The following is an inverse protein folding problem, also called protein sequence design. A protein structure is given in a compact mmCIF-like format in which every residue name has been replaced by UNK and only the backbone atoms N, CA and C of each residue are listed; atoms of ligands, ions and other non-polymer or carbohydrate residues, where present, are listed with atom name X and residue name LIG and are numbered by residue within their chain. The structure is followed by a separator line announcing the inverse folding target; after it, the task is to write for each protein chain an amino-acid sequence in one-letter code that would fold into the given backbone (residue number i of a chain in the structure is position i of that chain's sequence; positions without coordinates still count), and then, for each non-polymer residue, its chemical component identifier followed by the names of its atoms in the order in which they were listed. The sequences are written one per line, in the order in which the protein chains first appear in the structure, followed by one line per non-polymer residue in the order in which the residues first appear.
data_IF_800304818305
#
_entry.id   IF_800304818305
#
_cell.length_a   1.000
_cell.length_b   1.000
_cell.length_c   1.000
_cell.angle_alpha   90.00
_cell.angle_beta   90.00
_cell.angle_gamma   90.00
#
_symmetry.space_group_name_H-M   'P 1'
#
loop_
_entity.id
_entity.type
_entity.pdbx_description
1 polymer ?
#
# COMPACT_ATOMS: atom_id res chain seq x y z
N UNK A 1 -9.91 11.34 12.53
CA UNK A 1 -10.01 12.58 11.97
C UNK A 1 -8.37 13.54 12.42
N UNK A 2 -8.05 14.16 11.26
CA UNK A 2 -6.89 15.07 12.13
C UNK A 2 -7.79 16.62 12.16
N UNK A 3 -7.44 17.11 13.18
CA UNK A 3 -7.92 18.53 13.99
C UNK A 3 -6.85 19.56 14.24
N UNK A 4 -6.87 20.37 13.73
CA UNK A 4 -6.36 21.71 13.95
C UNK A 4 -6.70 22.88 14.75
N UNK A 5 -7.19 22.87 15.45
CA UNK A 5 -7.30 23.38 16.68
C UNK A 5 -7.29 22.95 17.79
N UNK A 6 -7.73 23.66 19.25
CA UNK A 6 -7.44 23.16 20.39
C UNK A 6 -8.23 22.17 20.58
N UNK A 7 -7.54 21.18 21.55
CA UNK A 7 -8.49 19.64 22.00
C UNK A 7 -9.51 19.93 22.96
N UNK A 8 -9.71 21.03 23.36
CA UNK A 8 -11.06 21.21 24.35
C UNK A 8 -11.89 21.24 23.23
N UNK A 9 -11.83 22.40 22.14
CA UNK A 9 -13.11 22.63 20.80
C UNK A 9 -12.78 20.89 20.09
N UNK A 10 -12.30 20.41 20.10
CA UNK A 10 -12.46 19.13 19.14
C UNK A 10 -13.65 18.11 20.56
N UNK A 11 -13.30 18.04 21.63
CA UNK A 11 -14.26 17.52 22.48
C UNK A 11 -15.59 17.57 22.63
N UNK A 12 -15.64 19.38 22.93
CA UNK A 12 -17.06 19.76 22.74
C UNK A 12 -17.91 19.36 21.21
N UNK A 13 -17.03 19.95 20.46
CA UNK A 13 -17.58 19.09 19.08
C UNK A 13 -17.93 17.54 19.02
N UNK A 14 -16.93 16.53 19.90
CA UNK A 14 -17.78 15.28 20.10
C UNK A 14 -18.52 14.54 20.69
N UNK A 15 -18.92 15.40 21.99
CA UNK A 15 -19.76 15.61 22.88
C UNK A 15 -21.39 16.01 22.53
N UNK A 16 -20.92 17.02 21.37
CA UNK A 16 -21.92 17.51 20.82
C UNK A 16 -22.57 16.55 20.17
N UNK A 17 -22.04 15.81 18.96
CA UNK A 17 -21.85 14.58 18.18
C UNK A 17 -22.87 13.75 18.65
N UNK A 18 -22.36 12.93 19.90
CA UNK A 18 -23.35 12.15 20.65
C UNK A 18 -24.47 12.45 21.31
N UNK A 19 -24.65 14.11 21.25
CA UNK A 19 -26.34 13.83 21.38
C UNK A 19 -27.41 14.10 20.00
N UNK A 20 -26.78 13.70 18.86
CA UNK A 20 -26.98 14.26 17.37
C UNK A 20 -28.49 12.75 17.21
N UNK A 21 -28.40 11.29 18.20
CA UNK A 21 -29.19 10.67 18.23
C UNK A 21 -29.39 9.56 19.24
N UNK A 22 -30.52 9.53 19.56
CA UNK A 22 -30.93 9.17 20.90
C UNK A 22 -29.88 7.60 21.40
N UNK A 23 -29.67 6.89 19.89
CA UNK A 23 -29.10 5.49 20.48
C UNK A 23 -28.00 4.78 19.90
N UNK A 24 -27.27 6.27 19.59
CA UNK A 24 -25.77 6.35 18.73
C UNK A 24 -24.36 6.83 19.60
N UNK A 25 -24.34 6.22 20.48
CA UNK A 25 -22.64 6.91 20.66
C UNK A 25 -21.70 6.52 19.99
N UNK A 26 -20.92 7.64 19.90
CA UNK A 26 -19.44 7.87 19.28
C UNK A 26 -18.74 7.56 20.12
N UNK A 27 -17.78 6.28 20.68
CA UNK A 27 -16.68 6.13 21.42
C UNK A 27 -15.65 6.73 20.51
N UNK A 28 -14.95 7.66 21.18
CA UNK A 28 -13.80 8.44 20.71
C UNK A 28 -12.35 8.61 21.83
N UNK A 29 -11.03 8.40 21.35
CA UNK A 29 -9.83 8.85 21.63
C UNK A 29 -9.54 9.57 20.66
N UNK A 30 -8.89 10.90 21.88
CA UNK A 30 -7.72 11.80 21.06
C UNK A 30 -6.48 11.18 22.03
N UNK A 31 -5.36 11.42 20.67
CA UNK A 31 -4.26 10.95 20.80
C UNK A 31 -3.38 11.36 19.52
N UNK A 32 -2.07 11.58 19.61
CA UNK A 32 -1.29 11.84 18.72
C UNK A 32 -0.82 10.44 18.00
N UNK A 33 -0.85 9.62 18.59
CA UNK A 33 -1.03 7.84 17.70
C UNK A 33 -2.18 7.13 17.87
N UNK A 34 -2.37 7.01 16.53
CA UNK A 34 -3.87 6.18 16.18
C UNK A 34 -3.48 4.65 15.34
N UNK A 35 -3.81 3.15 16.07
CA UNK A 35 -3.40 2.37 15.57
C UNK A 35 -4.41 2.10 14.48
N UNK A 36 -4.21 1.95 13.01
CA UNK A 36 -5.59 1.61 12.00
C UNK A 36 -5.29 0.33 11.38
N UNK A 37 -5.84 -0.57 11.48
CA UNK A 37 -5.39 -1.85 10.48
C UNK A 37 -4.38 -2.40 10.69
N UNK A 38 -3.38 -2.21 9.95
CA UNK A 38 -2.17 -2.53 10.07
C UNK A 38 -1.04 -1.46 10.02
N UNK A 39 -1.72 -0.43 10.02
CA UNK A 39 -0.94 0.90 10.32
C UNK A 39 -1.30 1.90 11.15
N UNK A 40 0.41 2.24 11.58
CA UNK A 40 0.41 3.32 12.99
C UNK A 40 0.06 4.55 12.08
N UNK A 41 -0.45 5.39 12.56
CA UNK A 41 -0.31 6.27 12.47
C UNK A 41 0.44 7.62 13.79
N UNK A 42 0.89 8.28 13.53
CA UNK A 42 1.73 9.27 14.11
C UNK A 42 1.54 10.78 13.69
N UNK A 43 1.28 11.57 14.28
CA UNK A 43 1.32 12.91 14.45
C UNK A 43 2.21 13.72 14.84
N UNK A 44 3.53 13.87 14.43
CA UNK A 44 4.49 14.94 14.57
C UNK A 44 4.18 16.00 14.06
N UNK A 45 3.63 17.02 15.01
CA UNK A 45 3.38 18.57 15.00
C UNK A 45 2.92 19.04 13.82
N UNK A 46 1.43 18.19 13.50
CA UNK A 46 0.97 18.44 11.83
C UNK A 46 1.55 17.74 10.90
N UNK A 47 2.67 16.93 11.35
CA UNK A 47 3.45 16.50 9.79
C UNK A 47 2.67 14.85 9.97
N UNK A 48 1.76 14.29 9.33
CA UNK A 48 1.33 12.87 9.26
C UNK A 48 2.64 11.59 9.62
N UNK A 49 2.92 11.15 10.29
CA UNK A 49 3.99 9.64 9.43
C UNK A 49 3.14 8.71 9.93
N UNK A 50 3.53 7.44 8.75
CA UNK A 50 2.90 5.97 8.80
C UNK A 50 4.07 4.64 9.18
N UNK A 51 3.79 4.08 9.72
CA UNK A 51 4.49 2.40 10.13
C UNK A 51 3.93 1.51 9.84
N UNK A 52 4.48 0.34 9.74
CA UNK A 52 3.40 -0.81 10.36
C UNK A 52 3.01 -0.76 11.71
N UNK A 53 1.89 -0.74 11.96
CA UNK A 53 1.44 -1.89 13.27
C UNK A 53 1.54 -3.33 13.57
N UNK A 54 2.10 -3.33 14.92
CA UNK A 54 2.19 -4.91 15.39
C UNK A 54 1.84 -4.75 16.20
N UNK A 55 0.62 -5.36 16.81
CA UNK A 55 -0.31 -5.64 17.74
C UNK A 55 0.66 -6.11 18.53
N UNK A 56 0.81 -5.51 20.23
CA UNK A 56 1.45 -5.83 21.07
C UNK A 56 0.78 -7.28 21.78
N UNK A 57 -0.49 -7.67 21.76
CA UNK A 57 -0.79 -9.15 22.20
C UNK A 57 -1.05 -10.01 21.01
N UNK A 58 -0.89 -9.82 19.77
CA UNK A 58 -0.59 -10.80 18.69
C UNK A 58 0.50 -11.31 18.69
N UNK A 59 0.72 -12.67 18.73
CA UNK A 59 1.76 -13.60 18.54
C UNK A 59 1.94 -13.55 16.81
N UNK A 60 3.16 -13.35 16.71
CA UNK A 60 3.85 -12.92 14.81
C UNK A 60 3.32 -14.64 14.52
N UNK A 61 2.35 -15.08 14.43
CA UNK A 61 2.09 -16.58 13.56
C UNK A 61 2.66 -16.52 11.87
N UNK A 62 3.52 -16.50 12.05
CA UNK A 62 4.43 -17.01 10.70
C UNK A 62 4.61 -18.39 10.67
N UNK A 63 4.49 -19.28 9.41
CA UNK A 63 4.53 -20.44 8.76
C UNK A 63 6.21 -20.86 9.47
N UNK A 64 6.84 -21.79 10.28
CA UNK A 64 7.54 -22.04 10.66
C UNK A 64 8.94 -22.82 9.21
N UNK A 65 9.62 -22.12 8.86
CA UNK A 65 10.60 -22.90 7.85
C UNK A 65 10.66 -24.47 7.48
N UNK A 66 10.56 -25.17 8.65
CA UNK A 66 10.90 -26.84 9.11
C UNK A 66 9.24 -27.24 8.78
N UNK A 67 8.08 -26.25 8.57
CA UNK A 67 6.89 -26.92 8.09
C UNK A 67 6.99 -27.27 6.26
N UNK A 68 6.14 -29.00 6.04
CA UNK A 68 6.02 -29.07 5.09
C UNK A 68 4.69 -27.96 3.88
N UNK A 69 5.83 -27.04 3.74
CA UNK A 69 4.67 -26.00 3.15
C UNK A 69 5.96 -25.49 1.44
N UNK A 70 4.98 -25.88 0.56
CA UNK A 70 5.90 -25.23 -0.51
C UNK A 70 6.96 -24.12 -0.37
N UNK A 71 7.74 -24.31 -1.19
CA UNK A 71 8.70 -22.94 -1.24
C UNK A 71 8.30 -21.86 -1.42
N UNK A 72 7.33 -21.41 -2.32
CA UNK A 72 6.58 -20.43 -2.98
C UNK A 72 5.82 -19.59 -1.81
N UNK A 73 5.02 -20.41 -1.11
CA UNK A 73 4.62 -19.89 0.22
C UNK A 73 5.42 -18.58 1.12
N UNK A 74 6.79 -19.68 1.47
CA UNK A 74 7.73 -18.67 2.24
C UNK A 74 8.21 -17.39 1.57
N UNK A 75 8.30 -17.67 -0.02
CA UNK A 75 8.99 -16.38 -0.89
C UNK A 75 7.92 -15.54 -0.61
N UNK A 76 6.48 -15.57 -1.12
CA UNK A 76 5.03 -14.68 -0.63
C UNK A 76 4.91 -14.24 0.67
N UNK A 77 4.97 -14.99 1.52
CA UNK A 77 5.06 -14.58 2.69
C UNK A 77 5.97 -13.28 2.62
N UNK A 78 7.45 -13.39 2.36
CA UNK A 78 8.51 -12.19 2.25
C UNK A 78 8.29 -11.27 1.66
N UNK A 79 7.88 -11.39 0.07
CA UNK A 79 7.60 -10.49 -0.38
C UNK A 79 5.90 -9.31 -0.19
N UNK A 80 5.36 -10.38 0.24
CA UNK A 80 4.01 -9.25 0.88
C UNK A 80 4.51 -8.44 1.82
N UNK A 81 5.07 -8.91 3.30
CA UNK A 81 5.77 -8.33 4.21
C UNK A 81 6.42 -7.20 3.95
N UNK A 82 7.23 -7.34 3.22
CA UNK A 82 8.37 -6.36 2.43
C UNK A 82 7.34 -5.26 1.80
N UNK A 83 6.66 -5.75 0.73
CA UNK A 83 6.07 -4.88 0.07
C UNK A 83 4.85 -3.71 0.94
N UNK A 84 4.38 -4.84 1.89
CA UNK A 84 3.79 -3.93 3.35
C UNK A 84 4.21 -3.19 3.99
N UNK A 85 5.55 -3.28 4.53
CA UNK A 85 6.60 -2.40 5.07
C UNK A 85 6.85 -1.03 3.98
N UNK A 86 7.04 -1.29 2.81
CA UNK A 86 7.74 -0.22 1.62
C UNK A 86 6.14 0.79 2.11
N UNK A 87 4.89 0.51 1.94
CA UNK A 87 4.00 1.28 1.58
C UNK A 87 3.52 1.71 3.01
N UNK A 88 3.30 1.07 3.84
CA UNK A 88 2.92 1.82 4.81
C UNK A 88 3.78 2.45 6.03
N UNK A 89 5.23 2.45 5.38
CA UNK A 89 6.36 3.09 6.06
C UNK A 89 6.67 4.70 5.33
N UNK A 90 6.34 5.74 5.88
CA UNK A 90 6.42 7.31 5.29
C UNK A 90 7.76 7.39 5.48
N UNK A 91 8.81 6.74 6.35
CA UNK A 91 10.09 7.23 6.30
C UNK A 91 11.02 5.90 6.34
N UNK A 92 12.23 6.16 6.16
CA UNK A 92 13.61 5.31 6.05
C UNK A 92 13.49 4.82 7.20
N UNK A 93 13.17 5.13 8.01
CA UNK A 93 13.57 5.03 9.81
C UNK A 93 12.76 3.69 9.87
N UNK A 94 11.44 3.85 9.82
CA UNK A 94 10.12 3.11 10.15
C UNK A 94 10.27 1.88 9.11
N UNK A 95 10.72 1.92 7.79
CA UNK A 95 11.34 0.70 6.84
C UNK A 95 11.75 0.28 6.82
N UNK A 96 13.28 0.29 7.60
CA UNK A 96 14.26 0.05 8.49
C UNK A 96 14.31 -1.22 9.62
N UNK A 97 13.65 -0.30 10.56
CA UNK A 97 13.04 -1.06 11.96
C UNK A 97 12.16 -2.59 10.81
N UNK A 98 11.16 -2.28 10.06
CA UNK A 98 10.41 -3.14 9.76
C UNK A 98 11.03 -4.28 8.97
N UNK A 99 12.08 -3.86 8.20
CA UNK A 99 13.23 -4.51 7.29
C UNK A 99 14.08 -5.36 8.05
N UNK A 100 14.45 -5.14 9.64
CA UNK A 100 15.35 -5.50 10.51
C UNK A 100 14.08 -6.79 11.28
N UNK A 101 12.72 -6.22 11.32
CA UNK A 101 11.75 -7.35 12.15
C UNK A 101 11.40 -8.73 10.80
N UNK A 102 11.71 -8.40 9.68
CA UNK A 102 11.54 -9.50 8.67
C UNK A 102 12.56 -10.40 8.72
N UNK A 103 14.16 -9.53 8.76
CA UNK A 103 15.09 -10.75 8.43
C UNK A 103 15.11 -11.67 10.18
N UNK A 104 14.46 -11.96 10.59
CA UNK A 104 14.45 -12.66 12.33
C UNK A 104 12.94 -13.54 11.62
N UNK A 105 12.46 -13.64 10.97
CA UNK A 105 11.40 -14.32 10.73
C UNK A 105 11.87 -15.85 9.89
N UNK A 106 12.94 -15.87 9.18
CA UNK A 106 13.13 -17.12 8.82
C UNK A 106 14.91 -17.00 8.77
N UNK A 107 15.88 -18.54 8.62
CA UNK A 107 16.81 -18.18 8.19
C UNK A 107 17.91 -17.84 7.26
N UNK A 108 18.91 -16.93 7.29
CA UNK A 108 19.23 -15.72 7.18
C UNK A 108 19.86 -15.97 5.91
N UNK A 109 20.26 -17.22 5.17
CA UNK A 109 20.34 -17.43 3.48
C UNK A 109 19.30 -17.18 3.24
N UNK A 110 18.02 -18.22 3.12
CA UNK A 110 17.25 -17.85 2.73
C UNK A 110 16.30 -16.79 2.60
N UNK A 111 16.01 -15.79 3.40
CA UNK A 111 16.27 -14.04 3.41
C UNK A 111 16.59 -13.13 2.46
N UNK A 112 18.32 -13.51 2.56
CA UNK A 112 18.60 -12.65 1.93
C UNK A 112 18.57 -12.79 0.07
N UNK A 113 19.00 -13.89 -0.64
CA UNK A 113 18.07 -14.32 -1.43
C UNK A 113 17.16 -13.57 -1.94
N UNK A 114 16.17 -13.87 -0.81
CA UNK A 114 14.46 -13.32 -1.08
C UNK A 114 14.32 -11.59 -1.13
N UNK A 115 15.45 -11.21 -0.50
CA UNK A 115 15.27 -9.53 -0.73
C UNK A 115 16.20 -9.22 -1.35
N UNK A 116 17.08 -9.83 -1.64
CA UNK A 116 18.17 -9.45 -3.67
C UNK A 116 17.13 -9.69 -4.43
N UNK A 117 16.27 -10.57 -4.53
CA UNK A 117 15.15 -10.46 -5.50
C UNK A 117 13.90 -9.56 -5.26
N UNK A 118 13.89 -9.48 -4.47
CA UNK A 118 12.56 -8.26 -4.20
C UNK A 118 13.61 -6.64 -4.39
N UNK A 119 14.52 -6.50 -3.80
CA UNK A 119 15.16 -4.91 -4.34
C UNK A 119 15.31 -4.88 -6.14
N UNK A 120 15.63 -6.14 -6.28
CA UNK A 120 16.60 -6.49 -7.82
C UNK A 120 15.37 -5.75 -8.90
N UNK A 121 14.46 -5.86 -8.49
CA UNK A 121 12.87 -5.25 -9.25
C UNK A 121 12.92 -3.63 -9.46
N UNK A 122 13.31 -3.16 -8.11
CA UNK A 122 12.66 -1.57 -7.61
C UNK A 122 14.51 -0.54 -8.13
N UNK A 123 15.56 -1.70 -7.57
CA UNK A 123 16.52 -0.99 -7.72
C UNK A 123 17.67 -1.23 -8.97
N UNK A 124 18.31 -0.84 -9.68
CA UNK A 124 19.41 -1.00 -10.70
C UNK A 124 20.39 -1.33 -9.39
N UNK A 125 20.62 -2.52 -8.85
CA UNK A 125 21.49 -3.28 -7.99
C UNK A 125 22.87 -3.27 -8.89
N UNK A 126 23.31 -2.36 -8.33
CA UNK A 126 24.82 -2.83 -8.56
C UNK A 126 24.75 -4.06 -7.48
N UNK A 127 26.01 -4.74 -7.98
CA UNK A 127 25.93 -6.13 -7.18
C UNK A 127 26.93 -5.88 -5.74
N UNK A 128 27.56 -5.18 -5.74
CA UNK A 128 27.99 -4.35 -4.36
C UNK A 128 27.32 -3.79 -3.22
N UNK A 129 26.31 -3.58 -3.38
CA UNK A 129 25.08 -2.93 -2.67
C UNK A 129 23.40 -3.07 -2.49
N UNK A 130 23.45 -4.96 -2.43
CA UNK A 130 21.95 -5.37 -2.66
C UNK A 130 20.85 -4.80 -1.45
N UNK A 131 20.85 -3.41 -1.05
CA UNK A 131 20.41 -2.97 0.28
C UNK A 131 20.11 -1.70 -0.22
N UNK A 132 19.06 -1.14 -0.43
CA UNK A 132 18.65 -0.16 0.59
C UNK A 132 18.97 0.33 1.56
N UNK A 133 20.59 1.64 1.01
CA UNK A 133 21.37 2.34 2.03
C UNK A 133 20.67 3.80 2.24
N UNK A 134 20.24 4.20 1.18
CA UNK A 134 19.84 5.75 1.16
C UNK A 134 18.34 6.00 0.93
N UNK A 135 17.76 6.82 2.09
CA UNK A 135 16.90 7.18 1.79
C UNK A 135 15.99 8.00 0.41
N UNK A 136 16.92 8.48 -0.01
CA UNK A 136 16.49 8.42 -1.56
C UNK A 136 16.04 7.26 -2.39
N UNK A 137 16.80 6.46 -2.53
CA UNK A 137 16.54 5.07 -2.85
C UNK A 137 14.92 4.18 -3.02
N UNK A 138 14.81 4.44 -1.27
CA UNK A 138 13.35 4.04 -0.57
C UNK A 138 12.44 4.98 -1.03
N UNK A 139 12.36 6.26 -0.92
CA UNK A 139 11.13 6.92 -1.62
C UNK A 139 11.31 6.96 -3.40
N UNK A 140 12.20 6.51 -4.07
CA UNK A 140 12.28 6.40 -5.49
C UNK A 140 11.18 4.97 -5.83
N UNK A 141 11.76 4.23 -4.40
CA UNK A 141 10.63 2.63 -4.66
C UNK A 141 9.65 2.45 -4.24
N UNK A 142 9.46 3.17 -2.99
CA UNK A 142 7.87 3.21 -2.72
C UNK A 142 6.90 3.89 -3.66
N UNK A 143 7.78 5.21 -4.22
CA UNK A 143 6.94 5.87 -5.35
C UNK A 143 6.46 5.16 -6.43
N UNK A 144 7.14 4.08 -7.09
CA UNK A 144 7.15 3.02 -8.02
C UNK A 144 6.17 2.07 -7.52
N UNK A 145 6.50 1.40 -6.50
CA UNK A 145 5.03 0.91 -5.66
C UNK A 145 3.88 0.91 -5.47
N UNK A 146 3.55 2.60 -4.95
CA UNK A 146 2.26 3.24 -4.61
C UNK A 146 1.63 3.67 -6.40
N UNK A 147 2.43 3.83 -7.25
CA UNK A 147 2.09 3.90 -9.18
C UNK A 147 1.23 2.46 -9.69
N UNK A 148 1.88 1.16 -8.90
CA UNK A 148 1.49 0.24 -9.31
C UNK A 148 -0.31 -0.06 -9.31
N UNK A 149 -0.97 -0.33 -10.41
CA UNK A 149 -1.99 -0.27 -10.02
C UNK A 149 -2.40 -1.82 -9.54
N UNK A 150 -3.64 -2.15 -8.35
CA UNK A 150 -3.80 -2.82 -7.75
C UNK A 150 -3.95 -4.16 -8.82
N UNK A 151 -4.45 -5.31 -8.71
CA UNK A 151 -5.41 -6.44 -9.36
C UNK A 151 -6.40 -6.33 -9.84
N UNK A 152 -7.42 -5.58 -8.83
CA UNK A 152 -8.50 -5.33 -8.88
C UNK A 152 -8.47 -3.73 -10.18
N UNK A 153 -7.97 -3.04 -10.24
CA UNK A 153 -7.70 -1.73 -10.65
C UNK A 153 -7.28 -2.31 -12.22
N UNK A 154 -6.08 -3.20 -12.27
CA UNK A 154 -5.92 -3.38 -13.86
C UNK A 154 -6.77 -4.39 -13.81
N UNK A 155 -7.61 -5.42 -13.35
CA UNK A 155 -8.61 -6.19 -13.82
C UNK A 155 -10.03 -4.86 -14.75
N UNK A 156 -10.25 -4.06 -13.83
CA UNK A 156 -10.84 -2.96 -14.07
C UNK A 156 -10.64 -2.11 -15.54
N UNK A 157 -9.20 -1.80 -15.96
CA UNK A 157 -8.19 -1.28 -16.56
C UNK A 157 -8.80 -2.24 -17.71
N UNK A 158 -8.76 -3.18 -18.08
CA UNK A 158 -8.77 -4.75 -18.76
C UNK A 158 -9.85 -4.74 -19.35
N UNK A 159 -10.79 -4.67 -18.67
CA UNK A 159 -12.65 -4.68 -18.63
C UNK A 159 -12.87 -3.35 -19.67
N UNK A 160 -12.46 -2.42 -18.74
CA UNK A 160 -13.01 -0.83 -19.49
C UNK A 160 -12.30 -0.75 -21.11
N UNK A 161 -11.04 -1.19 -21.22
CA UNK A 161 -10.12 -1.30 -22.66
C UNK A 161 -11.11 -2.36 -23.28
N UNK A 162 -11.60 -3.61 -22.86
CA UNK A 162 -12.28 -4.48 -23.60
C UNK A 162 -13.93 -3.88 -24.17
N UNK A 163 -14.50 -3.48 -23.08
CA UNK A 163 -15.50 -2.61 -23.47
C UNK A 163 -15.73 -1.57 -24.25
N UNK A 164 -15.07 -0.84 -24.67
CA UNK A 164 -14.34 0.39 -25.69
C UNK A 164 -13.97 -0.15 -27.30
N UNK A 165 -13.68 -1.53 -27.20
CA UNK A 165 -13.48 -2.10 -28.11
C UNK A 165 -14.54 -2.17 -29.14
N UNK A 166 -15.79 -2.66 -28.43
CA UNK A 166 -17.13 -3.37 -28.78
C UNK A 166 -18.29 -2.45 -29.13
N UNK A 167 -17.56 -1.08 -29.04
CA UNK A 167 -18.49 -0.03 -29.11
C UNK A 167 -18.18 0.65 -30.42
N UNK A 168 -17.34 0.18 -31.20
CA UNK A 168 -16.66 0.73 -32.14
C UNK A 168 -16.74 0.25 -33.59
N UNK A 169 -17.94 -0.81 -33.78
CA UNK A 169 -18.36 -1.79 -34.68
C UNK A 169 -19.90 -1.82 -35.03
N UNK A 170 -20.54 -0.43 -35.10
CA UNK A 170 -21.44 -0.39 -35.60
C UNK A 170 -21.88 1.52 -36.34
N UNK A 171 -21.48 1.06 -37.47
CA UNK A 171 -22.39 1.75 -38.49
C UNK A 171 -21.43 2.29 -40.06
N UNK A 172 -21.40 1.59 -40.75
CA UNK A 172 -21.40 1.29 -42.24
C UNK A 172 -22.04 0.66 -43.27
N UNK A 173 -23.47 1.10 -42.73
CA UNK A 173 -24.21 0.76 -43.89
C UNK A 173 -24.91 2.38 -45.00
N UNK A 174 -24.44 2.07 -46.06
CA UNK A 174 -25.93 3.05 -46.92
C UNK A 174 -25.21 4.73 -47.29
N UNK A 175 -25.10 5.31 -47.83
CA UNK A 175 -25.54 6.67 -48.14
C UNK A 175 -25.37 6.57 -49.94
N UNK A 176 -26.03 6.92 -50.80
CA UNK A 176 -26.13 6.32 -52.45
C UNK A 176 -25.16 7.12 -53.32
N UNK A 177 -24.37 6.45 -54.22
CA UNK A 177 -24.41 7.07 -55.72
C UNK A 177 -25.31 8.48 -55.83
N UNK A 178 -24.64 9.41 -56.11
CA UNK A 178 -25.52 10.33 -57.35
C UNK A 178 -24.11 11.62 -58.10
N UNK A 179 -23.50 10.94 -58.84
CA UNK A 179 -22.61 12.01 -59.83
C UNK A 179 -23.80 12.98 -60.39
N UNK A 180 -23.65 14.48 -60.94
CA UNK A 180 -22.66 14.71 -61.72
C UNK A 180 -21.72 15.90 -61.46
N UNK A 181 -20.88 16.09 -62.42
CA UNK A 181 -20.05 17.20 -63.06
C UNK A 181 -20.61 19.00 -63.71
N UNK A 182 -19.36 19.40 -63.97
CA UNK A 182 -19.08 20.73 -64.45
C UNK A 182 -19.27 22.01 -63.29
N UNK A 183 -18.61 23.22 -63.33
CA UNK A 183 -17.75 23.65 -64.33
C UNK A 183 -16.02 23.94 -63.59
#
# INVERSE_FOLDING_TARGET
MTWNRSEGELKELLDQANTWHPNIKLDYKISQTLAFLDVLLTNNNGVLSTSVYHKPTAEPYVVPFISDHPRHVFGNIIQTTLTRAVRYSSTFEAFNKERRNIKLIYPSGYIENQFQSFFSEYIDSSPFLPYIQHETQFFLMRQKLLSQPTTRQSQIVKHLASVNIGNDQTDETSVKKENPTCY
#
